data_IF_855992721172
#
_entry.id   IF_855992721172
#
_cell.length_a   1.000
_cell.length_b   1.000
_cell.length_c   1.000
_cell.angle_alpha   90.00
_cell.angle_beta   90.00
_cell.angle_gamma   90.00
#
_symmetry.space_group_name_H-M   'P 1'
#
loop_
_entity.id
_entity.type
_entity.pdbx_description
1 polymer ?
#
# COMPACT_ATOMS: atom_id res chain seq x y z
N UNK A 1 6.64 -4.70 -25.33
CA UNK A 1 6.39 -3.36 -25.25
C UNK A 1 4.52 -3.37 -25.11
N UNK A 2 3.94 -3.09 -24.14
CA UNK A 2 2.48 -2.65 -23.83
C UNK A 2 2.50 -1.15 -23.07
N UNK A 3 2.10 0.12 -24.10
CA UNK A 3 1.95 1.10 -23.84
C UNK A 3 0.95 1.50 -22.70
N UNK A 4 1.26 1.73 -21.43
CA UNK A 4 0.04 2.20 -20.55
C UNK A 4 0.03 3.70 -20.90
N UNK A 5 -1.41 3.49 -21.37
CA UNK A 5 -1.83 4.77 -21.61
C UNK A 5 -3.12 4.82 -20.44
N UNK A 6 -2.14 6.59 -19.64
CA UNK A 6 -2.64 7.27 -18.39
C UNK A 6 -4.10 7.89 -19.22
N UNK A 7 -4.82 7.62 -18.25
CA UNK A 7 -6.71 7.87 -18.21
C UNK A 7 -6.89 8.38 -16.34
N UNK A 8 -6.89 9.77 -16.69
CA UNK A 8 -7.98 10.74 -15.75
C UNK A 8 -9.58 10.83 -16.46
N UNK A 9 -10.47 9.99 -15.82
CA UNK A 9 -11.61 10.98 -15.81
C UNK A 9 -12.33 10.40 -14.38
N UNK A 10 -12.48 10.98 -13.83
CA UNK A 10 -14.09 11.56 -12.46
C UNK A 10 -14.82 11.69 -12.85
N UNK A 11 -15.88 10.44 -13.23
CA UNK A 11 -17.31 11.47 -13.61
C UNK A 11 -18.57 10.70 -12.40
N UNK A 12 -19.41 11.60 -12.01
CA UNK A 12 -20.34 11.34 -11.37
C UNK A 12 -21.45 10.25 -11.98
N UNK A 13 -21.89 9.86 -11.64
CA UNK A 13 -23.37 9.15 -12.48
C UNK A 13 -24.12 8.89 -11.23
N UNK A 14 -24.83 9.86 -11.29
CA UNK A 14 -26.51 10.09 -10.42
C UNK A 14 -27.26 9.00 -11.74
N UNK A 15 -28.01 7.46 -10.99
CA UNK A 15 -29.24 7.57 -11.95
C UNK A 15 -30.28 7.28 -11.35
N UNK A 16 -31.38 7.75 -11.69
CA UNK A 16 -32.75 7.56 -11.17
C UNK A 16 -33.42 6.58 -12.00
N UNK A 17 -33.97 5.61 -11.44
CA UNK A 17 -35.21 5.47 -12.00
C UNK A 17 -36.30 4.19 -10.76
N UNK A 18 -37.11 5.03 -11.16
CA UNK A 18 -38.62 4.66 -10.37
C UNK A 18 -39.07 3.25 -10.51
N UNK A 19 -40.49 2.67 -9.89
CA UNK A 19 -41.23 1.71 -10.15
C UNK A 19 -41.01 0.58 -10.27
N UNK A 20 -42.06 -0.65 -10.58
CA UNK A 20 -42.94 -0.52 -9.12
C UNK A 20 -42.87 -2.46 -8.91
N UNK A 21 -43.77 -2.67 -8.12
CA UNK A 21 -44.29 -3.57 -7.03
C UNK A 21 -44.51 -5.01 -8.04
N UNK A 22 -43.87 -6.27 -7.19
CA UNK A 22 -44.94 -7.58 -7.37
C UNK A 22 -44.67 -8.18 -6.30
N UNK A 23 -45.65 -8.64 -5.22
CA UNK A 23 -45.73 -9.78 -4.22
C UNK A 23 -46.02 -11.02 -4.21
N UNK A 24 -45.31 -11.76 -3.64
CA UNK A 24 -45.82 -12.93 -3.35
C UNK A 24 -44.75 -13.64 -2.29
N UNK A 25 -45.60 -14.08 -0.96
CA UNK A 25 -45.14 -14.86 0.16
C UNK A 25 -45.27 -15.71 -0.23
N UNK A 26 -43.90 -16.62 0.29
CA UNK A 26 -43.59 -18.04 0.79
C UNK A 26 -42.85 -18.40 1.98
N UNK A 27 -43.46 -18.87 2.96
CA UNK A 27 -42.78 -18.98 4.35
C UNK A 27 -41.73 -20.45 3.98
N UNK A 28 -40.42 -20.03 3.91
CA UNK A 28 -39.71 -20.85 4.53
C UNK A 28 -37.97 -20.86 4.95
N UNK A 29 -38.28 -21.25 6.49
CA UNK A 29 -37.04 -21.57 6.92
C UNK A 29 -36.05 -20.25 7.47
N UNK A 30 -36.06 -20.16 8.88
CA UNK A 30 -34.48 -19.07 9.47
C UNK A 30 -34.00 -20.01 9.47
N UNK A 31 -32.78 -19.64 8.35
CA UNK A 31 -31.41 -19.79 7.96
C UNK A 31 -31.13 -18.92 8.98
N UNK A 32 -29.83 -19.52 10.19
CA UNK A 32 -29.32 -18.59 10.94
C UNK A 32 -28.45 -17.36 9.63
N UNK A 33 -28.79 -16.33 9.20
CA UNK A 33 -28.17 -15.06 8.76
C UNK A 33 -26.80 -15.33 8.96
N UNK A 34 -26.35 -15.76 8.45
CA UNK A 34 -24.66 -15.50 8.50
C UNK A 34 -24.58 -13.84 8.73
N UNK A 35 -23.59 -13.90 9.66
CA UNK A 35 -23.12 -12.22 10.12
C UNK A 35 -23.10 -11.79 8.89
N UNK A 36 -23.19 -10.27 8.73
CA UNK A 36 -22.98 -9.59 7.61
C UNK A 36 -21.20 -9.02 7.94
N UNK A 37 -20.31 -9.39 6.94
CA UNK A 37 -19.42 -9.36 7.26
C UNK A 37 -18.44 -8.09 7.38
N UNK A 38 -17.45 -7.99 8.36
CA UNK A 38 -17.40 -6.58 8.98
C UNK A 38 -15.71 -6.75 7.95
N UNK A 39 -16.06 -5.85 7.03
CA UNK A 39 -14.75 -5.77 5.87
C UNK A 39 -13.36 -4.78 6.64
N UNK A 40 -13.94 -4.00 7.26
CA UNK A 40 -12.57 -3.58 8.16
C UNK A 40 -12.50 -4.60 9.00
N UNK A 41 -12.70 -4.86 9.99
CA UNK A 41 -11.89 -6.13 11.18
C UNK A 41 -11.39 -7.34 10.25
N UNK A 42 -12.21 -7.90 9.21
CA UNK A 42 -11.05 -8.74 8.00
C UNK A 42 -9.93 -8.30 7.52
N UNK A 43 -9.83 -6.66 7.09
CA UNK A 43 -8.21 -6.48 6.50
C UNK A 43 -7.74 -5.91 7.94
N UNK A 44 -8.33 -5.74 9.31
CA UNK A 44 -7.43 -5.88 10.33
C UNK A 44 -6.69 -7.08 11.00
N UNK A 45 -7.29 -7.82 10.55
CA UNK A 45 -6.93 -9.48 10.91
C UNK A 45 -6.16 -9.91 10.07
N UNK A 46 -5.99 -9.50 8.92
CA UNK A 46 -5.20 -10.15 7.63
C UNK A 46 -3.90 -9.33 7.69
N UNK A 47 -3.85 -7.90 8.01
CA UNK A 47 -2.72 -7.14 8.86
C UNK A 47 -2.22 -7.65 9.56
N UNK A 48 -2.88 -8.20 10.71
CA UNK A 48 -2.33 -8.78 11.89
C UNK A 48 -1.73 -10.10 11.62
N UNK A 49 -2.15 -11.31 11.22
CA UNK A 49 -1.57 -11.99 10.76
C UNK A 49 -0.68 -12.19 9.94
N UNK A 50 -0.17 -11.18 8.75
CA UNK A 50 1.10 -10.58 8.11
C UNK A 50 2.16 -10.49 9.29
N UNK A 51 1.70 -9.56 10.03
CA UNK A 51 2.94 -8.77 10.83
C UNK A 51 3.62 -10.35 11.69
N UNK A 52 2.24 -10.99 12.68
CA UNK A 52 2.82 -12.67 13.62
C UNK A 52 3.34 -13.06 12.61
N UNK A 53 3.37 -13.48 10.87
CA UNK A 53 4.20 -14.42 10.61
C UNK A 53 5.40 -14.03 10.48
N UNK A 54 5.49 -12.61 10.03
CA UNK A 54 7.05 -11.91 10.04
C UNK A 54 7.56 -11.79 11.21
N UNK A 55 6.82 -11.64 11.97
CA UNK A 55 7.64 -11.67 13.63
C UNK A 55 7.85 -12.59 14.30
N UNK A 56 7.54 -14.10 13.76
CA UNK A 56 8.39 -15.41 14.15
C UNK A 56 9.58 -15.72 13.28
N UNK A 57 9.90 -15.02 11.96
CA UNK A 57 11.22 -15.15 11.47
C UNK A 57 12.01 -14.05 11.74
N UNK A 58 11.88 -12.99 11.81
CA UNK A 58 12.58 -11.70 12.41
C UNK A 58 11.50 -10.64 13.79
N UNK A 59 11.93 -10.72 14.50
CA UNK A 59 10.86 -9.59 15.57
C UNK A 59 11.24 -8.28 15.36
N UNK A 60 11.61 -7.61 14.89
CA UNK A 60 12.03 -6.56 14.01
C UNK A 60 11.03 -6.32 12.94
N UNK A 61 10.51 -7.27 12.20
CA UNK A 61 9.69 -6.89 11.01
C UNK A 61 8.84 -5.90 10.76
N UNK A 62 9.13 -5.10 10.17
CA UNK A 62 7.97 -3.98 9.48
C UNK A 62 7.16 -4.22 9.14
N UNK A 63 5.87 -3.49 9.57
CA UNK A 63 4.66 -3.56 8.76
C UNK A 63 4.10 -2.23 8.25
N UNK A 64 3.48 -2.09 7.48
CA UNK A 64 3.20 -0.43 6.85
C UNK A 64 2.33 -0.76 5.69
N UNK A 65 0.69 -0.67 6.20
CA UNK A 65 -0.23 -0.57 5.71
C UNK A 65 -0.10 0.80 5.21
N UNK A 66 -0.82 0.62 3.28
CA UNK A 66 -0.75 2.15 2.52
C UNK A 66 -2.07 2.69 2.35
N UNK A 67 -2.52 3.90 2.32
CA UNK A 67 -3.85 4.66 2.46
C UNK A 67 -4.88 3.57 3.73
N UNK A 68 -6.13 2.78 3.94
CA UNK A 68 -7.35 2.56 4.83
C UNK A 68 -7.07 3.09 6.08
N UNK A 69 -7.09 4.59 5.84
CA UNK A 69 -6.27 4.98 7.16
C UNK A 69 -7.57 5.00 8.58
N UNK A 70 -8.68 4.94 7.94
CA UNK A 70 -9.75 4.30 8.61
C UNK A 70 -9.69 3.56 9.50
N UNK A 71 -8.99 2.28 8.84
CA UNK A 71 -8.68 1.11 10.04
C UNK A 71 -8.09 0.86 11.15
N UNK A 72 -7.72 2.10 11.65
CA UNK A 72 -7.33 3.31 13.25
C UNK A 72 -8.72 2.71 13.81
N UNK A 73 -9.87 3.27 13.36
CA UNK A 73 -10.79 2.97 14.04
C UNK A 73 -11.65 1.95 13.99
N UNK A 74 -12.52 1.51 14.63
CA UNK A 74 -13.93 0.61 14.68
C UNK A 74 -15.10 0.85 13.47
N UNK A 75 -15.00 2.25 13.66
CA UNK A 75 -16.01 2.99 12.50
C UNK A 75 -15.84 3.80 11.34
N UNK A 76 -14.00 3.51 11.63
CA UNK A 76 -13.07 4.24 10.71
C UNK A 76 -13.34 6.06 10.73
N UNK A 77 -14.05 6.64 11.60
CA UNK A 77 -14.07 8.17 11.63
C UNK A 77 -12.95 8.21 13.06
N UNK A 78 -12.20 9.35 13.03
CA UNK A 78 -11.22 9.77 14.16
C UNK A 78 -11.55 10.02 15.28
N UNK A 79 -12.85 9.90 15.67
CA UNK A 79 -13.58 9.87 17.34
C UNK A 79 -13.85 8.70 17.52
N UNK A 80 -13.73 7.56 16.51
CA UNK A 80 -14.23 5.90 16.73
C UNK A 80 -13.22 5.51 17.84
N UNK A 81 -13.89 4.10 18.45
CA UNK A 81 -12.84 3.28 19.08
C UNK A 81 -11.56 2.75 18.24
N UNK A 82 -10.16 3.19 19.06
CA UNK A 82 -8.92 2.87 18.45
C UNK A 82 -8.62 0.93 18.60
N UNK A 83 -8.18 0.97 16.97
CA UNK A 83 -7.94 -0.74 17.12
C UNK A 83 -7.04 -1.14 17.81
N UNK A 84 -6.44 -1.61 19.22
CA UNK A 84 -5.61 -1.47 19.81
C UNK A 84 -5.08 -2.33 19.33
N UNK A 85 -5.41 -3.79 18.94
CA UNK A 85 -4.62 -4.82 18.71
C UNK A 85 -3.82 -4.65 17.33
N UNK A 86 -4.33 -3.39 16.17
CA UNK A 86 -4.27 -3.54 15.01
C UNK A 86 -2.58 -2.55 14.74
N UNK A 87 -3.02 -1.46 15.72
CA UNK A 87 -2.17 -0.47 15.89
C UNK A 87 -0.77 -0.76 16.68
N UNK A 88 -0.86 -1.91 17.41
CA UNK A 88 0.25 -2.93 18.14
C UNK A 88 1.54 -3.53 17.05
N UNK A 89 0.38 -4.15 15.70
CA UNK A 89 0.95 -5.14 15.22
C UNK A 89 1.68 -4.08 13.68
N UNK A 90 1.66 -3.04 13.21
CA UNK A 90 1.85 -1.94 12.44
C UNK A 90 3.06 -0.78 13.03
N UNK A 91 3.97 -0.72 12.08
CA UNK A 91 5.06 0.17 12.67
C UNK A 91 4.96 1.34 12.20
N UNK A 92 4.44 1.63 10.80
CA UNK A 92 4.13 2.77 10.32
C UNK A 92 2.90 3.07 9.38
N UNK A 93 2.36 4.01 8.94
CA UNK A 93 1.51 3.86 8.03
C UNK A 93 1.48 4.90 6.61
N UNK A 94 1.20 4.42 5.78
CA UNK A 94 1.37 4.76 4.20
C UNK A 94 0.41 6.01 3.74
N UNK A 95 0.63 6.75 3.41
CA UNK A 95 -0.57 7.45 2.89
C UNK A 95 -0.59 8.37 1.77
N UNK A 96 -1.24 8.11 0.58
CA UNK A 96 -0.93 9.07 -0.75
C UNK A 96 -2.02 9.74 -0.68
N UNK A 97 -1.13 10.70 -1.54
CA UNK A 97 -1.82 12.15 -2.07
C UNK A 97 -2.33 13.35 -0.85
N UNK A 98 -1.80 13.27 -0.17
CA UNK A 98 -2.11 14.57 1.30
C UNK A 98 -2.32 15.59 0.54
N UNK A 99 -1.47 15.68 0.36
CA UNK A 99 -1.23 17.61 -0.62
C UNK A 99 -1.22 17.69 -1.92
N UNK A 100 -0.72 16.69 -2.39
CA UNK A 100 -0.58 16.98 -3.73
C UNK A 100 -0.99 15.71 -4.21
N UNK A 101 -1.25 15.50 -6.00
CA UNK A 101 -1.78 13.81 -6.68
C UNK A 101 -3.30 13.31 -6.84
N UNK A 102 -3.64 14.00 -5.63
CA UNK A 102 -5.35 13.12 -5.03
C UNK A 102 -5.75 12.90 -6.58
N UNK A 103 -6.06 14.18 -7.55
CA UNK A 103 -7.30 14.47 -8.36
C UNK A 103 -6.63 14.30 -9.54
N UNK A 104 -4.96 14.57 -9.76
CA UNK A 104 -4.04 14.28 -10.58
C UNK A 104 -2.63 14.80 -10.23
N UNK A 105 -1.96 14.38 -10.99
CA UNK A 105 -0.69 14.94 -10.61
C UNK A 105 0.16 16.11 -10.69
N UNK A 106 0.71 17.24 -9.72
CA UNK A 106 0.69 18.79 -9.85
C UNK A 106 -0.42 19.31 -9.11
N UNK A 107 -1.73 18.60 -9.07
CA UNK A 107 -2.67 19.39 -8.59
C UNK A 107 -2.47 19.04 -6.66
N UNK A 108 -2.64 20.49 -6.56
CA UNK A 108 -3.29 20.31 -4.96
C UNK A 108 -4.59 19.51 -4.59
N UNK A 109 -4.37 18.78 -3.55
CA UNK A 109 -5.21 17.95 -2.74
C UNK A 109 -6.39 18.90 -2.67
N UNK A 110 -7.52 18.70 -2.49
CA UNK A 110 -8.90 19.54 -2.15
C UNK A 110 -8.46 19.62 -0.82
N UNK A 111 -9.31 20.55 -0.26
CA UNK A 111 -8.84 20.99 1.31
C UNK A 111 -9.83 20.32 2.24
N UNK A 112 -10.46 19.75 1.59
CA UNK A 112 -11.51 18.45 2.40
C UNK A 112 -11.32 16.98 2.53
N UNK A 113 -10.70 16.79 1.32
CA UNK A 113 -9.79 15.47 1.02
C UNK A 113 -8.38 15.71 1.90
N UNK A 114 -7.79 16.78 2.04
CA UNK A 114 -6.53 16.36 2.72
C UNK A 114 -6.66 16.90 3.97
N UNK A 115 -8.32 17.96 4.97
CA UNK A 115 -8.51 17.89 6.06
C UNK A 115 -8.83 16.18 6.77
N UNK A 116 -9.73 15.81 5.67
CA UNK A 116 -9.92 14.38 6.63
C UNK A 116 -8.78 13.57 6.36
N UNK A 117 -7.89 13.49 5.96
CA UNK A 117 -6.54 12.48 5.63
C UNK A 117 -5.69 12.75 6.52
N UNK A 118 -5.62 14.34 7.00
CA UNK A 118 -4.60 14.72 8.28
C UNK A 118 -5.47 14.27 9.07
N UNK A 119 -6.59 14.26 9.93
CA UNK A 119 -7.24 13.98 11.24
C UNK A 119 -6.50 12.51 11.46
N UNK A 120 -6.98 11.57 10.41
CA UNK A 120 -6.59 9.68 10.85
C UNK A 120 -5.27 9.93 10.73
N UNK A 121 -4.26 10.32 10.36
CA UNK A 121 -3.10 10.54 10.08
C UNK A 121 -1.92 10.85 11.19
N UNK A 122 -2.74 11.72 11.88
CA UNK A 122 -2.55 12.83 13.12
C UNK A 122 -3.11 11.50 14.56
N UNK A 123 -4.36 10.90 13.99
CA UNK A 123 -4.50 10.18 15.22
C UNK A 123 -3.44 8.49 15.13
N UNK A 124 -3.06 8.68 13.73
CA UNK A 124 -1.62 7.37 13.83
C UNK A 124 -0.53 7.65 14.88
N UNK A 125 -0.22 9.11 14.52
CA UNK A 125 1.17 10.05 14.64
C UNK A 125 1.20 9.97 16.39
N UNK A 126 -0.27 10.15 16.80
CA UNK A 126 -0.55 10.33 18.55
C UNK A 126 -0.38 9.12 18.98
N UNK A 127 -0.80 7.96 18.52
CA UNK A 127 -0.90 6.38 18.72
C UNK A 127 0.86 5.67 18.47
N UNK A 128 1.87 6.75 18.37
CA UNK A 128 2.55 6.28 17.90
C UNK A 128 3.45 5.38 16.72
N UNK A 129 2.01 5.57 15.87
CA UNK A 129 2.79 4.59 14.35
C UNK A 129 3.05 6.27 13.92
N UNK A 130 4.49 5.97 13.03
CA UNK A 130 4.64 6.46 12.15
C UNK A 130 3.82 6.61 10.71
N UNK A 131 3.90 8.43 10.22
CA UNK A 131 2.72 8.80 9.00
C UNK A 131 3.86 8.88 7.92
N UNK A 132 4.27 8.39 6.96
CA UNK A 132 5.11 8.32 5.76
C UNK A 132 3.92 9.20 4.59
N UNK A 133 4.25 9.68 4.14
CA UNK A 133 3.37 10.31 3.12
C UNK A 133 4.04 10.25 1.46
N UNK A 134 3.35 9.99 0.42
CA UNK A 134 3.83 10.02 -0.92
C UNK A 134 2.92 11.12 -1.71
N UNK A 135 3.41 12.51 -1.84
CA UNK A 135 2.68 13.57 -2.56
C UNK A 135 3.02 12.83 -4.05
N UNK A 136 1.98 13.42 -5.07
CA UNK A 136 2.76 13.67 -6.65
C UNK A 136 2.69 14.45 -6.93
N UNK A 137 3.57 15.22 -7.10
CA UNK A 137 4.41 16.47 -7.50
C UNK A 137 5.82 16.43 -8.40
N UNK A 138 5.81 17.49 -9.14
CA UNK A 138 6.69 17.43 -9.68
C UNK A 138 7.70 18.76 -10.14
N UNK A 139 6.39 19.88 -9.97
CA UNK A 139 7.10 21.19 -10.05
C UNK A 139 8.02 21.55 -8.60
N UNK A 140 8.92 22.40 -9.07
CA UNK A 140 9.68 22.52 -7.85
C UNK A 140 9.09 23.66 -6.97
N UNK A 141 7.82 24.57 -6.56
CA UNK A 141 7.40 24.53 -6.07
C UNK A 141 6.55 23.91 -4.94
N UNK A 142 5.85 23.19 -5.81
CA UNK A 142 4.90 22.34 -5.04
C UNK A 142 5.54 21.00 -4.29
N UNK A 143 6.57 20.78 -4.79
CA UNK A 143 7.67 19.75 -4.16
C UNK A 143 8.12 19.96 -3.08
N UNK A 144 8.20 21.43 -2.92
CA UNK A 144 9.04 22.14 -1.67
C UNK A 144 7.81 22.39 -0.81
N UNK A 145 6.94 22.35 -0.99
CA UNK A 145 5.49 23.23 -0.54
C UNK A 145 5.03 21.85 0.02
N UNK A 146 5.12 20.31 -0.53
CA UNK A 146 4.66 19.13 -0.01
C UNK A 146 5.36 18.94 0.95
N UNK A 147 6.89 18.95 0.81
CA UNK A 147 7.95 18.51 2.01
C UNK A 147 7.77 19.04 3.35
N UNK A 148 7.24 20.40 3.19
CA UNK A 148 7.12 21.89 3.95
C UNK A 148 6.25 21.19 4.74
N UNK A 149 5.05 21.50 4.05
CA UNK A 149 3.78 20.96 5.07
C UNK A 149 3.55 19.49 5.79
N UNK A 150 3.83 18.67 5.32
CA UNK A 150 4.14 17.22 5.90
C UNK A 150 5.29 17.40 7.37
N UNK A 151 6.40 18.06 6.98
CA UNK A 151 7.62 18.48 7.99
C UNK A 151 6.89 19.29 8.75
N UNK A 152 5.95 20.10 9.03
CA UNK A 152 4.67 20.68 9.65
C UNK A 152 3.75 19.77 10.67
N UNK A 153 3.63 18.96 9.74
CA UNK A 153 3.06 17.73 10.84
C UNK A 153 3.64 16.72 11.27
N UNK A 154 4.94 16.49 11.32
CA UNK A 154 5.99 15.69 11.73
C UNK A 154 5.89 14.17 10.93
N UNK A 155 5.44 14.38 9.61
CA UNK A 155 4.80 13.20 8.76
C UNK A 155 6.46 13.30 8.02
N UNK A 156 6.86 11.82 7.66
CA UNK A 156 7.83 11.37 6.69
C UNK A 156 7.37 11.65 5.25
N UNK A 157 8.26 12.00 4.59
CA UNK A 157 7.46 12.57 2.75
C UNK A 157 8.29 12.42 1.82
N UNK A 158 8.18 11.88 1.11
CA UNK A 158 8.41 11.40 -0.25
C UNK A 158 7.36 12.37 -1.09
N UNK A 159 8.07 13.25 -2.29
CA UNK A 159 7.36 13.95 -3.71
C UNK A 159 8.18 13.20 -4.68
N UNK A 160 6.87 12.24 -5.23
CA UNK A 160 6.97 11.54 -6.36
C UNK A 160 6.57 12.53 -7.65
N UNK A 161 7.73 12.51 -8.95
CA UNK A 161 7.56 13.01 -9.91
C UNK A 161 6.84 12.34 -10.89
N UNK A 162 6.74 10.73 -10.92
CA UNK A 162 6.52 10.02 -11.52
C UNK A 162 5.22 9.06 -10.77
N UNK A 163 4.23 9.17 -11.37
CA UNK A 163 3.05 8.39 -10.21
C UNK A 163 2.84 7.05 -10.96
N UNK A 164 3.77 6.14 -11.76
CA UNK A 164 4.00 5.24 -12.01
C UNK A 164 5.19 4.68 -11.21
N UNK A 165 5.74 5.68 -10.32
CA UNK A 165 7.07 5.33 -9.56
C UNK A 165 8.20 4.61 -10.27
N UNK A 166 8.81 4.90 -11.38
CA UNK A 166 9.64 4.60 -12.89
C UNK A 166 11.31 5.31 -12.87
N UNK A 167 11.06 6.35 -11.25
CA UNK A 167 12.24 6.66 -11.50
C UNK A 167 12.35 7.31 -10.17
N UNK A 168 13.82 7.34 -9.78
CA UNK A 168 14.22 8.32 -8.53
C UNK A 168 14.23 9.69 -8.83
N UNK A 169 13.20 10.51 -8.20
CA UNK A 169 13.03 12.32 -8.27
C UNK A 169 14.04 13.05 -8.87
N UNK A 170 14.96 13.81 -9.52
CA UNK A 170 15.87 14.74 -9.56
C UNK A 170 15.72 15.88 -9.06
N UNK A 171 14.61 16.18 -8.38
CA UNK A 171 14.87 17.45 -7.55
C UNK A 171 14.26 16.80 -5.82
N UNK A 172 14.35 17.07 -5.04
CA UNK A 172 15.81 17.90 -4.81
C UNK A 172 16.94 17.09 -5.62
N UNK A 173 17.88 17.69 -5.69
CA UNK A 173 19.50 17.04 -6.11
C UNK A 173 19.96 16.18 -5.25
N UNK A 174 19.62 15.59 -3.79
CA UNK A 174 19.29 15.28 -2.76
C UNK A 174 18.32 14.61 -2.46
N UNK A 175 18.15 13.45 -1.51
CA UNK A 175 17.28 13.28 -0.81
C UNK A 175 16.77 13.74 0.37
N UNK A 176 15.79 15.02 0.33
CA UNK A 176 15.32 15.54 1.19
C UNK A 176 15.05 15.50 2.90
N UNK A 177 16.30 15.62 3.37
CA UNK A 177 16.63 15.30 5.20
C UNK A 177 17.58 14.59 4.68
N UNK A 178 18.47 14.35 3.87
CA UNK A 178 19.41 13.15 3.53
C UNK A 178 20.18 13.44 4.78
N UNK A 179 20.84 12.01 5.19
CA UNK A 179 21.76 11.66 6.43
C UNK A 179 22.67 10.89 6.59
N UNK A 180 23.49 11.02 7.93
CA UNK A 180 24.58 9.43 8.08
C UNK A 180 23.81 8.59 8.67
N UNK A 181 22.89 8.69 9.89
CA UNK A 181 22.40 7.83 10.51
C UNK A 181 22.27 6.19 9.90
N UNK A 182 23.06 5.32 10.70
CA UNK A 182 22.07 4.12 10.67
C UNK A 182 20.89 3.99 11.03
N UNK A 183 20.26 3.39 10.57
CA UNK A 183 18.32 3.26 10.21
C UNK A 183 18.37 1.84 10.79
N UNK A 184 17.89 1.97 12.06
CA UNK A 184 17.17 0.32 12.44
C UNK A 184 15.87 0.41 13.05
N UNK A 185 15.16 1.39 12.74
CA UNK A 185 13.62 1.59 12.89
C UNK A 185 13.04 2.73 11.82
N UNK A 186 11.92 2.55 11.81
CA UNK A 186 11.01 3.57 11.24
C UNK A 186 10.89 4.70 11.21
N UNK A 187 11.27 5.16 13.23
CA UNK A 187 11.64 5.96 13.67
C UNK A 187 12.75 6.67 13.40
N UNK A 188 13.65 5.78 13.15
CA UNK A 188 15.11 6.62 12.73
C UNK A 188 15.37 7.51 11.38
N UNK A 189 14.58 7.14 10.57
CA UNK A 189 13.94 7.65 9.60
C UNK A 189 13.82 9.14 9.14
N UNK A 190 14.39 9.86 8.39
CA UNK A 190 14.27 11.21 8.07
C UNK A 190 13.86 11.69 6.88
N UNK A 191 13.80 10.29 5.52
CA UNK A 191 13.60 10.33 4.38
C UNK A 191 13.15 9.20 4.03
N UNK A 192 12.97 8.86 3.08
CA UNK A 192 11.97 7.68 2.33
C UNK A 192 12.24 7.56 0.68
N UNK A 193 12.32 6.19 -0.03
CA UNK A 193 12.44 6.59 -1.62
C UNK A 193 10.92 5.12 -1.69
N UNK A 194 10.02 5.75 -2.48
CA UNK A 194 8.89 4.78 -3.24
C UNK A 194 9.07 4.50 -4.58
N UNK A 195 9.84 3.45 -4.76
CA UNK A 195 10.45 3.15 -6.48
C UNK A 195 9.76 1.65 -6.25
N UNK A 196 8.82 1.09 -7.07
CA UNK A 196 8.17 -0.26 -7.01
C UNK A 196 8.22 -0.48 -8.86
N UNK A 197 8.35 0.31 -9.49
CA UNK A 197 7.93 -0.17 -10.84
C UNK A 197 9.58 0.24 -11.30
N UNK A 198 10.09 -1.04 -11.79
CA UNK A 198 11.81 -0.91 -12.20
C UNK A 198 12.09 -0.95 -13.63
N UNK A 199 10.65 -0.41 -14.06
CA UNK A 199 10.78 -0.77 -15.96
C UNK A 199 12.00 -0.07 -16.96
N UNK A 200 12.40 0.84 -16.22
CA UNK A 200 13.58 2.09 -16.86
C UNK A 200 14.62 1.41 -16.66
N UNK A 201 14.83 0.65 -15.79
CA UNK A 201 16.27 -0.33 -15.39
C UNK A 201 16.24 -1.84 -16.20
N UNK A 202 17.19 -1.62 -17.06
CA UNK A 202 17.54 -3.19 -17.82
C UNK A 202 17.89 -4.34 -17.45
N UNK A 203 18.80 -4.46 -15.62
CA UNK A 203 18.80 -5.21 -15.05
C UNK A 203 18.49 -4.84 -13.59
N UNK A 204 18.80 -6.27 -12.89
CA UNK A 204 18.78 -5.75 -11.81
C UNK A 204 19.54 -5.28 -10.84
N UNK A 205 20.79 -5.69 -11.67
CA UNK A 205 22.44 -5.11 -11.39
C UNK A 205 22.34 -3.22 -11.60
N UNK A 206 21.33 -2.55 -12.69
CA UNK A 206 21.26 -1.50 -12.79
C UNK A 206 20.48 -0.89 -11.87
N UNK A 207 19.59 -1.50 -11.81
CA UNK A 207 18.33 -0.94 -10.74
C UNK A 207 19.28 -0.69 -9.05
N UNK A 208 19.80 -1.58 -8.51
CA UNK A 208 20.66 -1.69 -7.70
C UNK A 208 21.65 -0.64 -7.53
N UNK A 209 22.12 -0.67 -8.57
CA UNK A 209 23.31 0.23 -8.38
C UNK A 209 22.72 1.79 -8.50
N UNK A 210 21.71 2.05 -8.81
CA UNK A 210 21.24 3.55 -9.19
C UNK A 210 20.95 3.77 -7.71
N UNK A 211 20.12 2.57 -6.83
CA UNK A 211 19.70 2.73 -5.40
C UNK A 211 20.67 2.80 -4.32
N UNK A 212 22.08 2.05 -4.53
CA UNK A 212 23.05 2.47 -3.79
C UNK A 212 23.84 3.39 -4.08
N UNK A 213 23.51 4.28 -4.73
CA UNK A 213 24.41 5.82 -4.95
C UNK A 213 23.09 6.86 -4.63
N UNK A 214 22.14 6.82 -3.56
CA UNK A 214 21.54 7.30 -3.15
C UNK A 214 21.83 7.68 -1.72
N UNK A 215 21.29 8.43 -0.70
CA UNK A 215 21.47 8.50 0.20
C UNK A 215 19.84 8.49 1.30
N UNK A 216 18.83 7.53 0.52
CA UNK A 216 17.86 7.46 1.64
C UNK A 216 17.72 6.57 2.57
N UNK A 217 16.87 6.67 3.71
CA UNK A 217 17.22 5.94 5.04
C UNK A 217 16.25 4.47 4.95
N UNK A 218 15.11 4.63 4.14
CA UNK A 218 14.27 3.37 3.72
C UNK A 218 14.22 3.32 2.11
N UNK A 219 14.18 2.43 1.53
CA UNK A 219 13.86 1.96 0.19
C UNK A 219 12.59 1.32 0.31
N UNK A 220 10.87 1.68 -0.13
CA UNK A 220 9.95 0.73 -0.46
C UNK A 220 10.32 0.60 -2.12
N UNK A 221 10.29 -1.04 -2.12
CA UNK A 221 10.71 -1.29 -3.98
C UNK A 221 9.72 -2.70 -4.18
N UNK A 222 9.57 -3.33 -5.41
CA UNK A 222 9.13 -4.67 -5.55
C UNK A 222 10.55 -5.92 -5.23
N UNK A 223 9.49 -7.51 -5.14
CA UNK A 223 10.50 -8.25 -4.97
C UNK A 223 11.45 -8.64 -6.32
N UNK A 224 10.19 -8.23 -7.52
CA UNK A 224 10.58 -8.81 -8.80
C UNK A 224 11.01 -7.55 -9.52
N UNK A 225 12.43 -7.86 -10.33
CA UNK A 225 12.20 -6.58 -11.65
C UNK A 225 12.02 -7.91 -12.71
N UNK A 226 10.56 -7.35 -13.08
CA UNK A 226 9.87 -8.16 -14.20
C UNK A 226 9.72 -9.26 -13.27
N UNK A 227 9.93 -10.62 -13.91
CA UNK A 227 9.65 -11.81 -13.57
C UNK A 227 10.50 -12.56 -12.77
N UNK A 228 11.63 -11.49 -11.74
CA UNK A 228 12.78 -12.33 -11.60
C UNK A 228 13.02 -11.71 -9.93
N UNK A 229 12.71 -12.64 -8.66
CA UNK A 229 12.97 -12.14 -7.50
C UNK A 229 14.34 -11.58 -7.55
N UNK A 230 14.20 -11.01 -6.83
CA UNK A 230 15.82 -10.07 -5.98
C UNK A 230 16.53 -11.31 -4.75
N UNK A 231 18.13 -11.67 -4.83
CA UNK A 231 18.45 -12.65 -4.08
C UNK A 231 18.86 -11.52 -3.00
N UNK A 232 19.24 -12.46 -1.95
CA UNK A 232 19.52 -12.20 -0.28
C UNK A 232 20.50 -11.53 -0.50
N UNK A 233 21.55 -11.26 -1.31
CA UNK A 233 22.62 -10.72 -1.52
C UNK A 233 22.19 -9.68 -1.93
N UNK A 234 21.27 -9.69 -2.80
CA UNK A 234 21.37 -8.16 -3.69
C UNK A 234 20.32 -7.43 -2.80
N UNK A 235 19.49 -7.92 -1.95
CA UNK A 235 18.63 -6.91 -0.74
C UNK A 235 19.80 -6.61 -0.02
N UNK A 236 20.93 -7.77 0.58
CA UNK A 236 21.71 -7.23 1.42
C UNK A 236 22.71 -5.97 1.55
N UNK A 237 22.72 -6.19 0.21
CA UNK A 237 23.92 -4.92 -0.57
C UNK A 237 22.64 -3.43 -0.53
N UNK A 238 21.63 -3.37 -0.78
CA UNK A 238 20.68 -2.11 -1.16
C UNK A 238 20.63 -1.55 0.76
N UNK A 239 20.86 -2.45 1.59
CA UNK A 239 21.18 -2.22 2.81
C UNK A 239 21.82 -1.13 3.83
N UNK A 240 22.74 -0.71 2.35
CA UNK A 240 23.80 0.69 2.78
C UNK A 240 23.54 1.60 2.46
N UNK A 241 24.04 2.44 2.52
CA UNK A 241 23.53 3.79 1.87
C UNK A 241 24.89 4.48 1.70
N UNK A 242 24.88 5.15 0.23
CA UNK A 242 25.76 5.85 -0.80
C UNK A 242 27.10 6.07 0.41
N UNK A 243 27.08 6.95 1.69
CA UNK A 243 27.29 7.88 3.12
C UNK A 243 28.19 6.49 3.54
N UNK A 244 27.63 5.06 3.25
CA UNK A 244 28.26 4.10 4.44
C UNK A 244 26.97 3.66 5.48
N UNK A 245 25.90 4.53 5.51
CA UNK A 245 25.50 4.48 7.30
C UNK A 245 24.26 3.13 6.12
N UNK A 246 23.63 2.68 6.92
CA UNK A 246 22.59 1.35 7.39
C UNK A 246 21.50 2.25 6.74
N UNK A 247 20.80 1.46 6.07
CA UNK A 247 19.16 1.80 5.69
C UNK A 247 17.99 0.23 5.94
N UNK A 248 16.83 0.79 5.60
CA UNK A 248 16.02 -0.66 5.40
C UNK A 248 15.32 -0.51 3.95
N UNK A 249 14.99 -1.61 3.71
CA UNK A 249 14.38 -2.40 2.62
C UNK A 249 13.35 -2.67 2.89
N UNK A 250 12.19 -2.49 2.63
CA UNK A 250 10.39 -2.42 2.53
C UNK A 250 9.99 -3.15 1.56
N UNK A 251 9.39 -4.06 1.22
CA UNK A 251 8.86 -4.94 -0.39
C UNK A 251 7.38 -4.60 -0.08
N UNK A 252 7.28 -3.70 -1.39
CA UNK A 252 5.97 -4.06 -1.70
C UNK A 252 5.08 -5.22 -1.69
N UNK A 253 4.03 -5.39 -1.53
CA UNK A 253 2.78 -6.56 -1.43
C UNK A 253 1.70 -5.76 -1.59
N UNK A 254 1.40 -6.48 -2.25
CA UNK A 254 -0.40 -5.91 -2.50
C UNK A 254 -1.09 -6.96 -2.18
N UNK A 255 -2.13 -7.09 -0.81
CA UNK A 255 -3.15 -8.02 -0.05
C UNK A 255 -4.32 -7.63 -0.79
N UNK A 256 -4.85 -6.95 -1.25
CA UNK A 256 -6.68 -6.94 -1.47
C UNK A 256 -6.58 -6.60 -3.11
N UNK A 257 -5.57 -7.18 -4.00
CA UNK A 257 -5.55 -7.39 -5.27
C UNK A 257 -4.91 -8.19 -5.70
N UNK A 258 -5.27 -9.25 -6.80
CA UNK A 258 -4.47 -10.27 -7.48
C UNK A 258 -4.19 -9.48 -8.55
N UNK A 259 -2.71 -9.76 -8.97
CA UNK A 259 -1.60 -9.52 -10.41
C UNK A 259 -1.65 -10.34 -10.79
N UNK A 260 -1.83 -10.21 -12.45
CA UNK A 260 -1.64 -11.29 -13.34
C UNK A 260 -0.64 -11.99 -14.03
N UNK A 261 0.43 -10.75 -13.29
CA UNK A 261 1.62 -10.90 -13.71
C UNK A 261 2.71 -11.60 -12.64
N UNK A 262 1.70 -11.78 -11.55
CA UNK A 262 2.74 -12.24 -10.64
C UNK A 262 3.10 -13.97 -10.65
N UNK A 263 3.87 -14.27 -9.79
CA UNK A 263 4.18 -16.22 -10.13
C UNK A 263 2.82 -16.90 -9.77
N UNK A 264 1.78 -15.88 -8.76
CA UNK A 264 0.92 -17.08 -7.90
C UNK A 264 -0.12 -17.20 -9.16
N UNK A 265 -0.59 -16.09 -10.03
CA UNK A 265 -1.31 -16.12 -10.94
C UNK A 265 -1.59 -17.40 -11.77
N UNK A 266 -2.55 -18.10 -12.37
CA UNK A 266 -2.97 -19.01 -12.71
C UNK A 266 -3.89 -18.74 -14.42
N UNK A 267 -3.43 -19.05 -15.21
CA UNK A 267 -4.31 -18.73 -16.30
C UNK A 267 -5.20 -19.28 -16.84
N UNK A 268 -5.78 -20.52 -15.47
CA UNK A 268 -7.23 -21.25 -15.70
C UNK A 268 -8.13 -19.82 -15.26
N UNK A 269 -7.37 -19.17 -14.15
CA UNK A 269 -8.27 -18.10 -14.12
C UNK A 269 -9.20 -17.38 -13.92
N UNK A 270 -8.67 -17.72 -16.04
CA UNK A 270 -9.78 -16.50 -16.71
C UNK A 270 -10.61 -17.56 -17.19
N UNK A 271 -11.02 -19.10 -17.37
CA UNK A 271 -11.60 -19.74 -18.07
C UNK A 271 -12.95 -20.25 -16.81
N UNK A 272 -12.21 -20.55 -15.30
CA UNK A 272 -12.83 -20.83 -14.16
C UNK A 272 -11.94 -19.69 -12.98
N UNK A 273 -13.06 -18.37 -12.77
CA UNK A 273 -12.20 -17.58 -11.38
C UNK A 273 -12.29 -18.57 -10.34
N UNK A 274 -11.42 -18.07 -9.28
CA UNK A 274 -11.76 -18.25 -8.00
C UNK A 274 -12.50 -17.63 -7.48
N UNK A 275 -13.24 -18.27 -6.13
CA UNK A 275 -14.32 -17.39 -5.66
C UNK A 275 -14.05 -16.45 -4.22
N UNK A 276 -12.64 -15.98 -4.35
CA UNK A 276 -12.43 -14.88 -3.79
C UNK A 276 -11.85 -13.71 -4.90
N UNK A 277 -11.82 -14.50 -6.19
CA UNK A 277 -11.31 -13.19 -7.12
C UNK A 277 -12.74 -12.62 -7.31
N UNK A 278 -12.59 -11.08 -7.34
CA UNK A 278 -14.06 -10.36 -7.80
C UNK A 278 -13.13 -9.74 -9.44
N UNK A 279 -13.70 -8.52 -9.93
CA UNK A 279 -13.25 -7.64 -11.16
C UNK A 279 -11.77 -7.34 -11.60
N UNK A 280 -11.78 -7.03 -12.18
CA UNK A 280 -10.62 -6.42 -12.53
C UNK A 280 -10.69 -4.92 -12.39
N UNK A 281 -9.74 -4.18 -11.87
CA UNK A 281 -9.31 -2.96 -11.32
C UNK A 281 -9.35 -1.64 -12.57
N UNK A 282 -10.76 -1.07 -13.38
CA UNK A 282 -10.44 -0.33 -14.43
C UNK A 282 -9.35 0.80 -14.34
N UNK A 283 -8.85 1.10 -13.32
CA UNK A 283 -7.98 2.08 -13.41
C UNK A 283 -6.22 1.36 -13.82
N UNK A 284 -6.16 0.24 -12.72
CA UNK A 284 -4.91 -0.87 -12.90
C UNK A 284 -5.27 -2.26 -13.76
N UNK A 285 -5.21 -2.24 -15.11
CA UNK A 285 -5.26 -3.11 -15.72
C UNK A 285 -4.42 -4.55 -15.13
N UNK A 286 -4.85 -5.84 -15.31
CA UNK A 286 -4.12 -6.96 -14.82
C UNK A 286 -4.35 -7.00 -13.11
N UNK A 287 -4.87 -5.98 -12.38
CA UNK A 287 -5.26 -6.28 -10.94
C UNK A 287 -6.45 -6.37 -11.04
N UNK A 288 -6.71 -7.29 -10.33
CA UNK A 288 -7.81 -7.84 -9.57
C UNK A 288 -8.29 -8.04 -8.12
N UNK A 289 -9.91 -7.13 -7.92
CA UNK A 289 -9.66 -7.10 -6.33
C UNK A 289 -10.04 -8.49 -5.86
N UNK A 290 -9.49 -8.67 -4.71
CA UNK A 290 -10.38 -10.31 -4.15
C UNK A 290 -10.81 -10.09 -2.91
N UNK A 291 -11.68 -11.14 -2.09
CA UNK A 291 -12.31 -11.06 -1.33
C UNK A 291 -10.80 -11.64 0.35
N UNK A 292 -10.34 -10.61 0.28
CA UNK A 292 -9.07 -10.64 1.30
C UNK A 292 -9.43 -11.56 2.50
N UNK A 293 -10.67 -11.97 2.89
CA UNK A 293 -10.75 -12.69 4.01
C UNK A 293 -10.73 -14.19 3.53
N UNK A 294 -10.92 -14.39 2.38
CA UNK A 294 -10.91 -15.62 2.05
C UNK A 294 -9.43 -16.40 2.37
N UNK A 295 -9.95 -17.40 2.96
CA UNK A 295 -8.58 -18.42 3.62
C UNK A 295 -7.65 -18.74 2.28
N UNK A 296 -7.94 -19.27 0.88
CA UNK A 296 -7.06 -19.20 -0.15
C UNK A 296 -6.36 -18.19 -0.36
N UNK A 297 -6.82 -17.28 -0.86
CA UNK A 297 -6.24 -15.71 -0.90
C UNK A 297 -4.96 -15.72 0.23
N UNK A 298 -5.49 -15.84 1.43
CA UNK A 298 -4.61 -15.33 2.25
C UNK A 298 -3.22 -16.42 2.31
N UNK A 299 -3.36 -17.88 2.10
CA UNK A 299 -2.54 -18.29 1.90
C UNK A 299 -1.57 -18.13 0.72
N UNK A 300 -1.89 -17.70 -0.36
CA UNK A 300 -0.90 -17.05 -1.36
C UNK A 300 0.13 -15.76 -0.70
N UNK A 301 -0.97 -15.29 -0.03
CA UNK A 301 0.23 -14.21 0.64
C UNK A 301 0.25 -14.16 1.58
N UNK A 302 0.54 -15.10 2.87
CA UNK A 302 0.96 -15.44 4.21
C UNK A 302 0.75 -16.72 4.93
N UNK A 303 1.36 -17.11 5.76
CA UNK A 303 1.08 -18.35 7.09
C UNK A 303 1.89 -19.73 6.58
N UNK A 304 2.54 -19.36 5.58
CA UNK A 304 2.99 -21.05 5.28
C UNK A 304 4.65 -20.86 4.35
N UNK A 305 5.08 -21.70 4.22
CA UNK A 305 6.60 -21.60 3.47
C UNK A 305 6.42 -21.20 1.76
N UNK A 306 5.23 -21.73 1.20
CA UNK A 306 5.00 -21.19 0.17
C UNK A 306 4.44 -19.74 -0.55
N UNK A 307 4.24 -19.09 0.43
CA UNK A 307 3.22 -18.13 0.56
C UNK A 307 4.35 -16.69 -0.01
N UNK A 308 3.69 -15.64 -0.52
CA UNK A 308 4.28 -14.42 -1.55
C UNK A 308 5.84 -13.91 0.14
N UNK A 309 4.33 -13.81 1.22
CA UNK A 309 5.72 -12.90 2.46
C UNK A 309 6.56 -13.96 2.86
N UNK A 310 6.54 -15.34 2.57
CA UNK A 310 7.98 -16.52 3.00
C UNK A 310 9.16 -15.34 1.69
N UNK A 311 8.78 -15.45 0.97
CA UNK A 311 9.45 -15.63 -0.41
C UNK A 311 10.38 -14.08 0.14
N UNK A 312 9.45 -12.87 0.26
CA UNK A 312 10.12 -11.54 0.89
C UNK A 312 10.90 -11.90 1.84
N UNK A 313 10.52 -12.69 3.30
CA UNK A 313 11.48 -13.24 4.12
C UNK A 313 13.02 -13.60 3.85
N UNK A 314 12.78 -14.35 2.97
CA UNK A 314 13.38 -15.51 2.24
C UNK A 314 14.81 -14.47 1.72
N UNK A 315 14.29 -13.40 0.93
CA UNK A 315 15.53 -12.33 -0.01
C UNK A 315 15.66 -11.66 1.27
N UNK A 316 15.27 -11.54 2.66
CA UNK A 316 16.03 -10.48 3.24
C UNK A 316 15.35 -9.24 3.40
N UNK A 317 14.43 -8.68 3.17
CA UNK A 317 13.92 -7.62 3.11
C UNK A 317 13.32 -7.02 5.01
N UNK A 318 13.26 -5.73 5.45
CA UNK A 318 13.10 -5.59 6.75
C UNK A 318 11.76 -5.50 7.23
N UNK A 319 10.83 -5.37 6.11
CA UNK A 319 9.10 -5.67 6.16
C UNK A 319 9.06 -5.36 4.91
N UNK A 320 7.34 -5.09 5.33
CA UNK A 320 6.51 -5.69 3.54
C UNK A 320 5.63 -4.09 3.86
N UNK A 321 5.44 -3.19 2.60
CA UNK A 321 4.75 -1.79 2.57
C UNK A 321 3.60 -2.89 1.42
N UNK A 322 1.99 -2.92 2.33
CA UNK A 322 1.17 -3.46 2.04
C UNK A 322 0.16 -2.65 1.39
N UNK A 323 -0.36 -3.03 0.15
CA UNK A 323 -0.92 -2.45 -1.08
C UNK A 323 -2.19 -2.26 -0.79
N UNK A 324 -3.24 -1.95 -1.21
CA UNK A 324 -4.65 -1.97 -1.45
C UNK A 324 -5.57 -2.67 -0.08
N UNK A 325 -5.08 -1.80 0.94
CA UNK A 325 -5.40 -1.44 2.48
C UNK A 325 -7.01 -1.48 1.86
N UNK A 326 -7.18 -0.28 1.13
CA UNK A 326 -9.15 0.16 1.31
C UNK A 326 -9.50 -0.53 0.42
N UNK A 327 -8.92 -1.83 0.02
CA UNK A 327 -10.28 -2.94 -0.47
C UNK A 327 -11.46 -3.16 0.18
N UNK A 328 -11.89 -3.03 1.49
CA UNK A 328 -12.95 -2.81 2.45
C UNK A 328 -14.09 -1.89 2.18
N UNK A 329 -13.53 -0.65 1.68
CA UNK A 329 -14.21 0.50 0.83
C UNK A 329 -14.95 0.08 -0.10
N UNK A 330 -14.89 -1.15 -1.11
CA UNK A 330 -14.67 -1.69 -2.50
C UNK A 330 -16.02 -2.85 -1.87
N UNK A 331 -16.01 -3.64 -0.73
CA UNK A 331 -17.28 -4.51 -0.50
C UNK A 331 -18.34 -3.56 0.57
N UNK A 332 -18.23 -2.52 0.92
CA UNK A 332 -18.46 -1.28 1.64
C UNK A 332 -19.76 -1.29 1.02
N UNK A 333 -18.88 -0.56 -0.03
CA UNK A 333 -20.01 0.62 -1.00
C UNK A 333 -21.18 -0.82 -1.84
N UNK A 334 -20.19 -1.67 -2.40
CA UNK A 334 -21.16 -2.88 -2.76
C UNK A 334 -22.31 -3.21 -2.13
N UNK A 335 -22.42 -3.80 -1.01
CA UNK A 335 -22.94 -4.35 -0.10
C UNK A 335 -24.13 -3.03 0.44
N UNK A 336 -24.00 -1.73 0.35
CA UNK A 336 -25.39 -0.88 0.21
C UNK A 336 -25.61 0.00 -1.02
N UNK A 337 -25.57 -1.11 -2.00
CA UNK A 337 -25.91 -1.28 -3.46
C UNK A 337 -27.03 -2.38 -3.31
N UNK A 338 -27.39 -3.27 -3.07
CA UNK A 338 -27.72 -4.48 -2.71
C UNK A 338 -28.86 -4.24 -1.58
#
# INVERSE_FOLDING_TARGET
MRKILSALVAIFVLCLCAAAVENSTNENRAGEAKSAIDYREEMRRFVIAISQYGKKFDKNFIVIPQNGLELITKDGSASGELQQGYLREISAVGAESLFYGYSGDDKPTSADASEYMLKLCRLYAQNGVRVLVTDYCSAVSDVDASYRRNKENGFLSFAADKRNLTAVPKYPNAPYNANAKDIKTVWDAENFLYLINSEKFSTKRQFIDALKNTDYDIIIMDLFHFEKAYAASEIRELKTKRNGGKRLVICYMSIGEAEDYRYYWSDAWKEGKPAWLAEENPHWKGNYVVKYWDADWQKIITGNDGSYQKKILGAGFDGVYLDIIDAFEYFEKRNKNK
#
